data_IF_464366637481
#
_entry.id   IF_464366637481
#
_cell.length_a   1.000
_cell.length_b   1.000
_cell.length_c   1.000
_cell.angle_alpha   90.00
_cell.angle_beta   90.00
_cell.angle_gamma   90.00
#
_symmetry.space_group_name_H-M   'P 1'
#
loop_
_entity.id
_entity.type
_entity.pdbx_description
1 polymer ?
#
# COMPACT_ATOMS: atom_id res chain seq x y z
N UNK A 1 -22.54 17.75 -13.95
CA UNK A 1 -22.72 16.33 -13.71
C UNK A 1 -21.58 15.48 -14.16
N UNK A 2 -20.58 15.06 -12.76
CA UNK A 2 -19.45 14.04 -13.35
C UNK A 2 -20.02 13.08 -14.29
N UNK A 3 -19.19 12.25 -15.66
CA UNK A 3 -19.22 11.70 -16.14
C UNK A 3 -17.90 10.22 -15.61
N UNK A 4 -18.28 9.39 -15.83
CA UNK A 4 -16.98 8.63 -15.72
C UNK A 4 -15.56 9.33 -16.42
N UNK A 5 -14.56 8.77 -15.69
CA UNK A 5 -13.39 9.21 -16.23
C UNK A 5 -12.85 7.71 -16.81
N UNK A 6 -12.32 8.00 -18.31
CA UNK A 6 -11.47 7.35 -19.08
C UNK A 6 -10.79 6.40 -18.07
N UNK A 7 -10.09 6.54 -17.52
CA UNK A 7 -9.21 5.96 -16.16
C UNK A 7 -10.02 5.04 -15.18
N UNK A 8 -10.14 3.61 -14.86
CA UNK A 8 -11.24 3.13 -14.44
C UNK A 8 -10.45 2.83 -12.94
N UNK A 9 -9.04 3.21 -12.81
CA UNK A 9 -8.88 2.60 -11.40
C UNK A 9 -6.89 2.39 -11.64
N UNK A 10 -6.19 2.15 -10.61
CA UNK A 10 -4.95 1.07 -10.37
C UNK A 10 -5.11 0.37 -11.49
N UNK A 11 -4.04 0.34 -12.52
CA UNK A 11 -3.79 -0.99 -12.71
C UNK A 11 -2.97 -2.28 -12.56
N UNK A 12 -1.81 -1.83 -11.79
CA UNK A 12 -0.68 -2.18 -11.19
C UNK A 12 0.22 -1.06 -10.42
N UNK A 13 1.46 -1.95 -9.86
CA UNK A 13 2.06 -0.93 -9.31
C UNK A 13 3.19 -1.67 -9.32
N UNK A 14 4.26 -1.14 -10.11
CA UNK A 14 5.64 -1.30 -9.92
C UNK A 14 6.85 -0.97 -9.04
N UNK A 15 7.38 -1.86 -7.92
CA UNK A 15 8.40 -1.68 -7.04
C UNK A 15 9.99 -2.46 -7.55
N UNK A 16 11.06 -1.28 -7.82
CA UNK A 16 12.41 -2.19 -8.06
C UNK A 16 12.54 -2.47 -6.69
N UNK A 17 13.52 -3.70 -7.01
CA UNK A 17 14.13 -4.28 -5.52
C UNK A 17 15.61 -4.75 -5.84
N UNK A 18 16.31 -4.55 -4.80
CA UNK A 18 17.63 -5.33 -5.03
C UNK A 18 17.94 -7.02 -5.20
N UNK A 19 16.64 -7.44 -4.91
CA UNK A 19 17.32 -9.31 -4.50
C UNK A 19 15.46 -9.76 -4.44
N UNK A 20 14.88 -10.54 -5.17
CA UNK A 20 13.82 -10.94 -5.34
C UNK A 20 13.09 -11.95 -4.71
N UNK A 21 14.28 -12.44 -3.81
CA UNK A 21 14.22 -13.53 -3.13
C UNK A 21 13.86 -12.96 -1.73
N UNK A 22 14.38 -11.99 -1.61
CA UNK A 22 14.25 -11.00 0.00
C UNK A 22 12.69 -10.23 -0.31
N UNK A 23 12.39 -9.81 -1.35
CA UNK A 23 11.42 -9.02 -1.85
C UNK A 23 9.92 -9.84 -1.43
N UNK A 24 9.98 -10.91 -1.98
CA UNK A 24 9.17 -12.42 -2.25
C UNK A 24 8.99 -12.73 -0.40
N UNK A 25 10.07 -12.83 0.07
CA UNK A 25 9.63 -13.15 1.37
C UNK A 25 8.85 -12.38 2.40
N UNK A 26 9.08 -11.03 1.79
CA UNK A 26 8.49 -9.81 2.62
C UNK A 26 6.69 -9.76 2.06
N UNK A 27 6.78 -9.55 0.69
CA UNK A 27 5.81 -9.68 0.11
C UNK A 27 4.52 -10.93 0.55
N UNK A 28 4.88 -11.94 0.00
CA UNK A 28 4.32 -13.01 0.12
C UNK A 28 4.01 -13.63 1.48
N UNK A 29 5.51 -13.62 1.93
CA UNK A 29 5.24 -14.94 3.31
C UNK A 29 4.53 -13.78 4.62
N UNK A 30 5.33 -12.52 4.42
CA UNK A 30 4.64 -11.55 5.59
C UNK A 30 3.37 -10.27 5.21
N UNK A 31 2.94 -9.95 4.41
CA UNK A 31 2.19 -9.57 3.49
C UNK A 31 0.94 -10.50 3.59
N UNK A 32 1.59 -11.31 2.65
CA UNK A 32 0.28 -12.76 2.33
C UNK A 32 -0.14 -12.52 0.98
N UNK A 33 0.71 -12.04 0.05
CA UNK A 33 0.47 -11.66 -1.55
C UNK A 33 0.80 -12.67 -1.85
N UNK A 34 0.20 -13.10 -2.83
CA UNK A 34 0.17 -14.48 -3.53
C UNK A 34 0.98 -14.30 -5.01
N UNK A 35 2.18 -15.35 -5.07
CA UNK A 35 3.00 -15.15 -6.62
C UNK A 35 2.31 -15.83 -7.18
N UNK A 36 2.26 -15.14 -8.39
CA UNK A 36 1.26 -15.64 -9.94
C UNK A 36 2.24 -15.92 -11.20
N UNK A 37 3.92 -15.03 -11.04
CA UNK A 37 4.57 -15.30 -12.07
C UNK A 37 5.81 -15.28 -11.13
N UNK A 38 7.02 -15.40 -11.74
CA UNK A 38 8.07 -15.49 -11.33
C UNK A 38 9.05 -15.54 -12.48
N UNK A 39 9.57 -14.66 -12.86
CA UNK A 39 11.65 -14.92 -14.09
C UNK A 39 12.35 -14.43 -13.17
N UNK A 40 13.19 -14.63 -13.72
CA UNK A 40 14.76 -13.90 -13.56
C UNK A 40 15.24 -12.68 -13.11
N UNK A 41 14.28 -11.57 -13.12
CA UNK A 41 14.03 -10.14 -13.09
C UNK A 41 12.77 -9.72 -12.71
N UNK A 42 11.75 -10.42 -12.70
CA UNK A 42 10.81 -9.61 -12.26
C UNK A 42 9.46 -11.00 -11.37
N UNK A 43 8.88 -10.48 -10.71
CA UNK A 43 7.79 -11.46 -10.05
C UNK A 43 6.45 -10.27 -9.91
N UNK A 44 5.32 -11.20 -10.29
CA UNK A 44 4.02 -10.40 -9.97
C UNK A 44 3.02 -11.14 -9.14
N UNK A 45 3.06 -10.28 -8.56
CA UNK A 45 1.95 -10.74 -7.32
C UNK A 45 0.64 -10.16 -6.98
N UNK A 46 -0.57 -10.91 -6.76
CA UNK A 46 -1.34 -10.73 -6.37
C UNK A 46 -2.13 -10.60 -4.64
N UNK A 47 -3.30 -9.78 -4.64
CA UNK A 47 -3.57 -9.54 -2.97
C UNK A 47 -4.97 -9.22 -3.45
N UNK A 48 -6.14 -10.10 -3.34
CA UNK A 48 -7.47 -8.81 -3.89
C UNK A 48 -7.68 -8.22 -5.42
N UNK A 49 -7.80 -6.85 -5.74
CA UNK A 49 -7.84 -6.35 -6.81
C UNK A 49 -6.37 -5.80 -6.83
N UNK A 50 -5.33 -6.08 -5.93
CA UNK A 50 -3.97 -5.22 -6.03
C UNK A 50 -3.17 -6.71 -7.05
N UNK A 51 -2.43 -5.96 -8.25
CA UNK A 51 -1.59 -6.56 -9.25
C UNK A 51 0.00 -5.85 -8.55
N UNK A 52 0.79 -6.33 -7.84
CA UNK A 52 2.37 -5.99 -7.83
C UNK A 52 3.47 -6.37 -8.26
N UNK A 53 4.03 -5.90 -9.54
CA UNK A 53 5.16 -6.10 -9.99
C UNK A 53 6.29 -5.33 -9.05
N UNK A 54 6.70 -6.54 -9.12
CA UNK A 54 9.15 -6.70 -8.66
C UNK A 54 9.62 -6.61 -9.53
N UNK A 55 10.55 -5.67 -9.65
CA UNK A 55 11.52 -5.33 -10.93
C UNK A 55 12.67 -5.44 -10.21
N UNK A 56 13.90 -6.38 -10.84
CA UNK A 56 14.83 -6.69 -10.13
C UNK A 56 15.59 -5.13 -10.59
N UNK A 57 16.61 -4.54 -9.68
CA UNK A 57 17.30 -3.64 -10.10
C UNK A 57 17.76 -2.79 -9.27
N UNK A 58 18.20 -1.32 -9.32
CA UNK A 58 18.86 -0.67 -8.04
C UNK A 58 17.70 0.03 -7.52
N UNK A 59 16.91 0.24 -6.37
CA UNK A 59 16.23 0.66 -5.60
C UNK A 59 16.02 2.07 -5.52
N UNK A 60 15.27 3.07 -5.37
CA UNK A 60 15.07 4.35 -5.11
C UNK A 60 14.14 4.76 -4.47
N UNK A 61 13.63 4.10 -3.30
CA UNK A 61 12.54 4.57 -2.56
C UNK A 61 12.29 6.45 -2.37
N UNK A 62 11.73 6.43 -2.35
CA UNK A 62 10.87 7.96 -2.19
C UNK A 62 11.42 8.78 -0.80
N UNK A 63 11.80 9.80 -1.00
CA UNK A 63 12.29 10.41 -0.11
C UNK A 63 11.49 11.36 0.40
N UNK A 64 10.55 11.64 -0.09
CA UNK A 64 9.34 12.72 0.67
C UNK A 64 8.46 11.44 1.02
N UNK A 65 7.05 11.78 1.34
CA UNK A 65 5.97 11.11 1.79
C UNK A 65 5.07 10.07 0.74
N UNK A 66 5.74 10.38 -0.40
CA UNK A 66 4.72 9.70 -1.46
C UNK A 66 5.03 8.15 -1.12
N UNK A 67 3.72 7.36 -1.17
CA UNK A 67 3.79 5.82 -0.84
C UNK A 67 2.42 5.24 -1.27
N UNK A 68 2.55 3.85 -1.19
CA UNK A 68 1.47 2.86 -1.28
C UNK A 68 0.57 2.83 -0.28
N UNK A 69 -0.67 3.05 -0.26
CA UNK A 69 -1.45 2.57 0.64
C UNK A 69 -2.40 1.37 0.64
N UNK A 70 -2.43 0.11 1.07
CA UNK A 70 -3.11 -0.95 0.64
C UNK A 70 -4.31 -1.05 1.28
N UNK A 71 -5.39 -1.23 0.83
CA UNK A 71 -6.56 -1.66 1.86
C UNK A 71 -6.94 -3.11 2.57
N UNK A 72 -6.64 -2.61 3.68
CA UNK A 72 -7.17 -4.09 4.46
C UNK A 72 -8.90 -3.57 5.41
N UNK A 73 -8.77 -5.25 5.69
CA UNK A 73 -9.95 -5.12 6.80
C UNK A 73 -9.57 -4.72 8.23
N UNK A 74 -10.64 -4.52 9.24
CA UNK A 74 -9.77 -4.26 10.51
C UNK A 74 -9.21 -5.75 11.27
N UNK A 75 -10.00 -6.60 10.52
CA UNK A 75 -9.41 -8.08 10.99
C UNK A 75 -7.91 -8.27 10.74
N UNK A 76 -7.75 -8.31 9.13
CA UNK A 76 -6.71 -8.33 8.13
C UNK A 76 -5.49 -7.43 9.12
N UNK A 77 -6.21 -6.00 9.43
CA UNK A 77 -4.84 -4.88 9.82
C UNK A 77 -4.18 -5.57 11.50
N UNK A 78 -5.20 -6.25 12.02
CA UNK A 78 -4.71 -6.53 13.57
C UNK A 78 -3.96 -7.99 13.03
N UNK A 79 -4.36 -8.73 12.33
CA UNK A 79 -3.62 -9.85 11.81
C UNK A 79 -2.38 -9.31 11.14
N UNK A 80 -2.06 -8.38 10.00
CA UNK A 80 -0.39 -7.87 9.55
C UNK A 80 -0.17 -7.02 10.70
N UNK A 81 -0.48 -6.19 11.06
CA UNK A 81 0.42 -5.06 12.44
C UNK A 81 0.98 -6.30 13.19
N UNK A 82 -0.06 -7.16 13.88
CA UNK A 82 1.30 -7.97 14.65
C UNK A 82 2.42 -9.12 13.92
N UNK A 83 2.60 -9.20 13.20
CA UNK A 83 3.16 -10.20 11.60
C UNK A 83 4.03 -9.06 11.25
N UNK A 84 4.22 -7.99 11.39
CA UNK A 84 5.00 -6.28 11.04
C UNK A 84 5.34 -5.64 12.12
N UNK A 85 5.39 -6.45 12.84
CA UNK A 85 5.99 -5.82 14.44
C UNK A 85 7.45 -5.27 14.31
N UNK A 86 8.35 -6.29 13.65
CA UNK A 86 10.00 -5.51 13.90
C UNK A 86 9.64 -5.01 11.81
N UNK A 87 8.86 -4.02 11.02
CA UNK A 87 9.04 -3.52 10.07
C UNK A 87 9.36 -2.18 10.57
N UNK A 88 10.09 -1.39 9.98
CA UNK A 88 10.87 -0.12 10.22
C UNK A 88 9.30 0.67 9.88
N UNK A 89 8.89 1.49 10.83
CA UNK A 89 7.59 2.37 10.68
C UNK A 89 8.18 3.81 9.96
N UNK A 90 7.93 4.41 8.79
CA UNK A 90 7.98 6.26 8.59
C UNK A 90 7.50 6.84 8.94
N UNK A 91 6.06 6.84 9.42
CA UNK A 91 5.15 7.67 10.01
C UNK A 91 4.24 7.37 11.21
N UNK A 92 3.64 7.44 11.84
CA UNK A 92 2.47 7.65 12.94
C UNK A 92 1.46 7.66 12.54
N UNK A 93 0.28 6.99 12.32
CA UNK A 93 -0.96 7.60 12.20
C UNK A 93 -1.77 8.86 13.27
N UNK A 94 -2.07 9.43 12.22
CA UNK A 94 -2.88 10.79 12.32
C UNK A 94 -4.21 10.91 11.96
N UNK A 95 -4.32 10.16 10.30
CA UNK A 95 -6.04 10.30 9.80
C UNK A 95 -7.12 9.44 10.67
N UNK A 96 -7.97 9.63 9.73
CA UNK A 96 -8.68 8.96 10.30
C UNK A 96 -9.01 7.47 9.66
N UNK A 97 -9.53 6.72 10.50
CA UNK A 97 -9.35 5.06 10.24
C UNK A 97 -7.81 4.54 10.91
N UNK A 98 -7.62 3.04 10.74
CA UNK A 98 -6.56 2.68 11.20
C UNK A 98 -5.35 2.71 10.22
N UNK A 99 -3.75 3.00 10.39
CA UNK A 99 -3.17 2.85 9.64
C UNK A 99 -1.74 2.52 10.46
N UNK A 100 -1.33 1.90 9.50
CA UNK A 100 0.38 1.69 9.84
C UNK A 100 1.19 2.01 8.65
N UNK A 101 1.97 2.64 8.66
CA UNK A 101 3.00 3.11 7.78
C UNK A 101 4.43 2.45 8.39
N UNK A 102 4.76 2.02 6.77
CA UNK A 102 5.96 0.59 7.56
C UNK A 102 6.85 0.72 5.90
N UNK A 103 7.83 0.29 5.95
CA UNK A 103 8.96 0.05 4.84
C UNK A 103 9.11 -1.21 4.34
N UNK A 104 9.29 -1.54 3.29
CA UNK A 104 9.77 -2.69 2.69
C UNK A 104 11.27 -2.80 3.00
N UNK A 105 11.28 -4.10 2.73
CA UNK A 105 13.22 -4.41 2.38
C UNK A 105 13.86 -3.79 2.00
N UNK A 106 13.76 -2.60 1.20
CA UNK A 106 14.46 -1.83 0.21
C UNK A 106 14.21 -0.53 0.43
N UNK A 107 13.32 0.04 1.22
CA UNK A 107 13.12 0.96 2.20
C UNK A 107 11.79 1.95 0.93
N UNK A 108 10.79 0.94 0.17
CA UNK A 108 9.95 1.74 -0.28
C UNK A 108 8.83 1.85 0.99
N UNK A 109 8.32 3.35 0.80
CA UNK A 109 6.96 3.21 2.56
C UNK A 109 5.89 2.76 1.54
N UNK A 110 5.02 1.94 2.43
CA UNK A 110 3.79 1.93 2.25
C UNK A 110 2.87 1.91 3.45
N UNK A 111 1.75 1.85 3.16
CA UNK A 111 0.48 1.95 4.38
C UNK A 111 -0.08 1.03 4.27
N UNK A 112 -0.92 0.25 5.02
CA UNK A 112 -1.87 -0.48 5.19
C UNK A 112 -3.06 0.35 6.04
N UNK A 113 -4.62 0.48 5.18
CA UNK A 113 -5.19 1.35 5.62
C UNK A 113 -6.22 0.30 5.99
N UNK A 114 -7.36 0.70 6.67
CA UNK A 114 -8.73 0.47 6.51
C UNK A 114 -9.55 2.29 6.41
N UNK A 115 -10.28 1.70 5.29
CA UNK A 115 -10.86 3.08 5.29
C UNK A 115 -11.10 3.42 3.79
N UNK A 116 -12.07 3.93 3.19
CA UNK A 116 -12.47 4.22 1.97
C UNK A 116 -12.08 5.98 1.53
N UNK A 117 -11.82 6.36 0.33
CA UNK A 117 -12.64 7.93 0.00
C UNK A 117 -13.46 8.31 1.12
N UNK A 118 -15.08 7.47 0.67
CA UNK A 118 -15.77 8.54 1.30
C UNK A 118 -16.10 8.14 2.45
N UNK A 119 -15.32 7.40 3.51
CA UNK A 119 -15.24 7.81 5.25
C UNK A 119 -14.50 8.51 5.07
N UNK A 120 -13.20 8.57 4.52
CA UNK A 120 -12.25 9.91 4.32
C UNK A 120 -13.01 11.44 4.58
N UNK A 121 -14.08 11.20 3.35
CA UNK A 121 -14.74 12.98 3.17
C UNK A 121 -16.20 13.13 4.46
N UNK A 122 -16.38 12.30 4.68
CA UNK A 122 -17.58 11.81 6.16
C UNK A 122 -16.64 12.53 6.92
N UNK A 123 -15.83 11.84 7.29
CA UNK A 123 -14.89 12.40 8.57
C UNK A 123 -14.33 13.66 8.95
N UNK A 124 -13.77 14.56 6.87
CA UNK A 124 -13.21 15.71 7.26
C UNK A 124 -14.62 16.85 7.13
N UNK A 125 -16.15 16.28 6.57
CA UNK A 125 -16.91 17.28 6.97
C UNK A 125 -17.63 17.44 8.16
N UNK A 126 -17.00 16.89 8.96
CA UNK A 126 -17.31 16.44 10.78
C UNK A 126 -16.08 17.17 11.31
N UNK A 127 -14.81 17.13 11.04
CA UNK A 127 -13.75 17.30 12.02
C UNK A 127 -12.85 18.64 10.76
N UNK A 128 -12.78 18.96 9.59
CA UNK A 128 -11.93 19.74 8.93
C UNK A 128 -12.71 20.57 8.24
N UNK A 129 -13.20 21.53 8.23
CA UNK A 129 -13.99 22.63 7.43
C UNK A 129 -13.39 23.44 6.22
N UNK A 130 -12.06 23.53 6.68
CA UNK A 130 -11.36 23.82 5.66
C UNK A 130 -10.87 22.97 4.50
N UNK A 131 -11.45 21.44 4.24
CA UNK A 131 -11.27 20.42 3.03
C UNK A 131 -12.84 20.88 2.61
N UNK A 132 -12.93 21.52 1.50
CA UNK A 132 -13.61 21.50 0.77
C UNK A 132 -14.23 20.35 -0.07
N UNK A 133 -15.63 19.68 0.31
CA UNK A 133 -15.94 18.25 -0.41
C UNK A 133 -16.75 18.76 -1.64
N UNK A 134 -16.45 18.00 -2.43
CA UNK A 134 -16.20 18.29 -3.94
C UNK A 134 -17.65 16.96 -3.68
N UNK A 135 -18.40 17.32 -5.40
CA UNK A 135 -18.58 15.83 -5.90
C UNK A 135 -18.37 15.53 -6.96
#
# INVERSE_FOLDING_TARGET
MATGSDITGVNHVTLVVADLDRALGFYCERLGLRSRARGPRLAYLEGGALWLCLELGQPQPAQDDSHIAFSVTPEGFARLTARLSDAPRWKANRSEGASLYLQDPDGHKLELHVGTLASRLAHYAKTNPEIEILD
#
